data_IF_987426018146
#
_entry.id   IF_987426018146
#
_cell.length_a   1.000
_cell.length_b   1.000
_cell.length_c   1.000
_cell.angle_alpha   90.00
_cell.angle_beta   90.00
_cell.angle_gamma   90.00
#
_symmetry.space_group_name_H-M   'P 1'
#
loop_
_entity.id
_entity.type
_entity.pdbx_description
1 polymer ?
#
# COMPACT_ATOMS: atom_id res chain seq x y z
N UNK A 1 -2.64 -1.52 -12.61
CA UNK A 1 -4.01 -1.24 -12.99
C UNK A 1 -4.65 -0.23 -12.04
N UNK A 2 -5.78 0.73 -12.04
CA UNK A 2 -6.30 1.41 -10.93
C UNK A 2 -7.49 0.44 -10.73
N UNK A 3 -7.97 0.36 -9.55
CA UNK A 3 -8.85 0.21 -8.66
C UNK A 3 -9.82 1.11 -8.26
N UNK A 4 -10.89 1.92 -8.63
CA UNK A 4 -11.66 2.45 -8.37
C UNK A 4 -12.86 2.70 -6.87
N UNK A 5 -12.79 3.28 -6.29
CA UNK A 5 -13.54 3.05 -5.08
C UNK A 5 -15.46 3.72 -5.66
N UNK A 6 -15.81 3.07 -5.57
CA UNK A 6 -17.61 3.46 -5.84
C UNK A 6 -18.11 4.31 -4.35
N UNK A 7 -17.80 4.28 -3.21
CA UNK A 7 -18.00 4.91 -2.27
C UNK A 7 -16.85 5.03 -1.33
N UNK A 8 -16.00 5.42 -1.78
CA UNK A 8 -14.58 5.39 -0.58
C UNK A 8 -14.99 6.45 0.03
N UNK A 9 -13.99 6.86 0.80
CA UNK A 9 -14.03 7.55 2.18
C UNK A 9 -13.62 9.07 1.66
N UNK A 10 -13.11 9.07 0.74
CA UNK A 10 -12.74 10.61 -0.19
C UNK A 10 -12.48 10.95 -1.77
N UNK A 11 -13.22 11.99 -1.99
CA UNK A 11 -13.62 12.21 -3.36
C UNK A 11 -12.43 12.50 -3.73
N UNK A 12 -11.19 12.74 -2.81
CA UNK A 12 -9.68 13.36 -3.26
C UNK A 12 -8.95 12.37 -3.50
N UNK A 13 -8.87 11.20 -3.23
CA UNK A 13 -8.34 9.92 -3.34
C UNK A 13 -9.31 8.84 -4.54
N UNK A 14 -9.52 8.91 -5.06
CA UNK A 14 -10.58 8.10 -6.00
C UNK A 14 -10.46 6.68 -6.20
N UNK A 15 -9.04 6.35 -6.11
CA UNK A 15 -8.47 5.35 -6.23
C UNK A 15 -7.48 4.81 -5.21
N UNK A 16 -8.28 3.00 -5.02
CA UNK A 16 -7.47 2.28 -3.72
C UNK A 16 -5.82 2.46 -4.42
N UNK A 17 -5.04 2.91 -3.44
CA UNK A 17 -3.32 2.74 -3.53
C UNK A 17 -2.58 2.75 -2.59
N UNK A 18 -1.43 2.97 -2.21
CA UNK A 18 -0.68 3.55 -1.00
C UNK A 18 -0.42 4.24 -0.55
N UNK A 19 0.09 4.37 0.49
CA UNK A 19 0.31 5.67 1.36
C UNK A 19 1.48 5.77 2.41
N UNK A 20 3.06 5.99 2.12
CA UNK A 20 3.60 5.98 2.92
C UNK A 20 4.74 6.24 2.63
N UNK A 21 6.27 6.49 3.35
CA UNK A 21 7.51 7.32 3.08
C UNK A 21 8.29 5.82 3.55
N UNK A 22 8.89 4.91 2.83
CA UNK A 22 9.80 3.47 2.98
C UNK A 22 10.42 3.68 1.89
N UNK A 23 11.28 3.08 1.66
CA UNK A 23 12.26 2.36 0.86
C UNK A 23 12.12 0.78 1.69
N UNK A 24 11.40 0.03 0.66
CA UNK A 24 10.94 -1.35 1.27
C UNK A 24 12.63 -2.33 0.42
N UNK A 25 12.88 -3.35 1.39
CA UNK A 25 13.64 -4.12 1.18
C UNK A 25 14.11 -4.83 2.18
N UNK A 26 15.10 -6.31 2.31
CA UNK A 26 15.30 -6.90 3.04
C UNK A 26 15.66 -6.10 4.03
N UNK A 27 15.16 -6.73 5.25
CA UNK A 27 15.97 -5.80 6.76
C UNK A 27 15.53 -4.57 6.94
N UNK A 28 14.25 -4.35 6.36
CA UNK A 28 13.66 -3.12 6.44
C UNK A 28 12.54 -2.71 6.76
N UNK A 29 12.24 -2.33 8.19
CA UNK A 29 10.51 -1.85 8.94
C UNK A 29 10.02 -1.53 8.05
N UNK A 30 9.96 -1.15 6.65
CA UNK A 30 9.23 0.22 6.31
C UNK A 30 8.35 -0.47 5.74
N UNK A 31 7.01 0.42 6.32
CA UNK A 31 5.65 -0.12 5.68
C UNK A 31 4.72 1.42 5.13
N UNK A 32 3.88 1.21 4.34
CA UNK A 32 2.86 1.87 3.40
C UNK A 32 1.37 1.47 3.89
N UNK A 33 0.39 2.59 4.13
CA UNK A 33 -1.27 2.38 4.37
C UNK A 33 -1.70 2.12 3.31
N UNK A 34 -2.49 0.90 3.23
CA UNK A 34 -3.91 0.88 2.32
C UNK A 34 -4.97 1.74 1.67
N UNK A 35 -5.22 2.91 1.16
CA UNK A 35 -5.86 4.53 1.42
C UNK A 35 -6.12 4.74 -0.37
N UNK A 36 -7.23 5.55 0.14
CA UNK A 36 -7.68 6.18 -1.52
C UNK A 36 -6.43 7.18 -1.60
N UNK A 37 -6.04 7.37 -2.68
CA UNK A 37 -4.89 7.97 -3.57
C UNK A 37 -5.36 8.53 -4.65
N UNK A 38 -4.64 9.87 -5.18
CA UNK A 38 -4.87 9.93 -6.90
C UNK A 38 -4.28 9.28 -7.33
N UNK A 39 -4.71 9.32 -8.92
CA UNK A 39 -3.44 8.07 -10.13
C UNK A 39 -2.04 8.67 -10.05
N UNK A 40 -1.15 7.50 -9.99
CA UNK A 40 0.41 7.81 -10.62
C UNK A 40 0.35 6.96 -11.47
N UNK A 41 1.38 7.19 -12.48
CA UNK A 41 1.93 6.19 -13.88
C UNK A 41 2.17 4.48 -12.98
N UNK A 42 1.68 3.99 -13.82
CA UNK A 42 2.70 2.52 -14.39
C UNK A 42 4.25 2.16 -13.57
N UNK A 43 4.84 1.51 -12.71
CA UNK A 43 6.47 2.07 -13.11
C UNK A 43 7.26 3.10 -12.05
N UNK A 44 6.33 4.19 -11.94
CA UNK A 44 6.94 5.18 -11.47
C UNK A 44 7.13 5.31 -10.41
N UNK A 45 8.41 5.89 -9.54
CA UNK A 45 8.15 6.39 -7.86
C UNK A 45 6.87 6.80 -7.59
N UNK A 46 6.48 7.14 -6.16
CA UNK A 46 5.48 6.97 -5.89
C UNK A 46 5.57 8.84 -5.51
N UNK A 47 4.14 9.22 -6.13
CA UNK A 47 3.99 11.35 -5.94
C UNK A 47 4.54 11.75 -5.05
N UNK A 48 5.31 12.65 -5.01
CA UNK A 48 6.03 13.68 -4.15
C UNK A 48 4.77 14.08 -3.45
N UNK A 49 3.72 14.46 -4.02
CA UNK A 49 2.67 15.39 -3.44
C UNK A 49 1.55 14.54 -3.78
N UNK A 50 0.65 14.20 -2.02
CA UNK A 50 -0.52 13.01 -2.28
C UNK A 50 -1.56 13.72 -2.16
N UNK A 51 -2.35 14.14 -3.00
CA UNK A 51 -4.01 14.06 -2.74
C UNK A 51 -4.13 12.25 -2.33
N UNK A 52 -4.70 12.07 -1.14
CA UNK A 52 -4.84 11.24 -0.36
C UNK A 52 -5.88 11.30 0.52
N UNK A 53 -6.75 9.91 0.93
CA UNK A 53 -7.69 9.52 1.91
C UNK A 53 -7.26 10.18 3.34
N UNK A 54 -5.57 9.96 3.43
CA UNK A 54 -5.14 10.88 5.07
C UNK A 54 -4.40 11.84 5.22
N UNK A 55 -4.48 12.71 4.00
CA UNK A 55 -4.33 13.51 4.26
C UNK A 55 -5.10 14.76 5.56
N UNK A 56 -6.17 14.76 5.47
CA UNK A 56 -7.08 15.09 6.31
C UNK A 56 -6.95 14.85 8.27
N UNK A 57 -5.39 13.63 8.02
CA UNK A 57 -5.10 12.98 9.41
C UNK A 57 -3.34 13.66 9.72
N UNK A 58 -2.82 14.66 8.99
CA UNK A 58 -1.58 15.14 9.21
C UNK A 58 -0.65 13.93 7.77
N UNK A 59 -1.12 12.72 7.39
CA UNK A 59 -0.34 12.26 6.45
C UNK A 59 -0.33 12.76 4.93
N UNK A 60 1.29 13.50 4.83
CA UNK A 60 0.91 14.45 3.73
C UNK A 60 2.57 13.54 3.47
N UNK A 61 2.32 12.34 2.81
CA UNK A 61 3.76 11.45 2.14
C UNK A 61 3.25 10.52 0.91
N UNK A 62 4.47 10.58 0.48
CA UNK A 62 4.44 9.59 -0.80
C UNK A 62 3.13 9.02 -1.14
N UNK A 63 2.41 8.85 -2.55
CA UNK A 63 1.65 8.18 -2.94
C UNK A 63 1.48 7.29 -4.08
N UNK A 64 0.55 6.43 -4.27
CA UNK A 64 1.01 5.60 -5.79
C UNK A 64 -0.54 4.28 -5.73
N UNK A 65 -0.86 5.03 -6.71
CA UNK A 65 -2.57 4.03 -7.76
C UNK A 65 -2.07 2.73 -7.85
N UNK A 66 -1.02 2.54 -9.28
CA UNK A 66 -1.01 1.67 -10.20
C UNK A 66 0.10 0.40 -9.53
N UNK A 67 0.02 0.30 -8.55
CA UNK A 67 0.64 -1.03 -7.63
C UNK A 67 -0.20 -2.62 -8.04
N UNK A 68 -1.08 -2.08 -8.52
CA UNK A 68 -1.83 -3.88 -8.58
C UNK A 68 -1.76 -4.46 -9.48
N UNK A 69 -1.45 -6.04 -9.77
CA UNK A 69 -1.77 -6.62 -10.92
C UNK A 69 -2.83 -7.78 -10.28
N UNK A 70 -3.45 -7.96 -11.09
CA UNK A 70 -4.22 -9.33 -11.47
C UNK A 70 -3.59 -10.14 -12.14
N UNK A 71 -3.23 -11.91 -11.26
CA UNK A 71 -2.92 -12.63 -12.30
C UNK A 71 -3.96 -13.80 -12.32
N UNK A 72 -4.06 -14.75 -13.22
CA UNK A 72 -5.28 -15.26 -13.58
C UNK A 72 -5.82 -16.43 -12.87
N UNK A 73 -5.74 -15.82 -11.50
CA UNK A 73 -6.61 -16.83 -10.60
C UNK A 73 -7.50 -16.48 -9.20
N UNK A 74 -7.76 -14.89 -10.21
CA UNK A 74 -8.52 -13.80 -9.04
C UNK A 74 -7.12 -13.44 -8.27
N UNK A 75 -6.73 -13.59 -7.73
CA UNK A 75 -5.24 -12.89 -6.91
C UNK A 75 -5.20 -11.58 -7.60
N UNK A 76 -5.40 -10.82 -6.08
CA UNK A 76 -4.94 -9.37 -6.96
C UNK A 76 -3.10 -9.19 -5.63
N UNK A 77 -2.33 -9.01 -6.55
CA UNK A 77 -1.06 -8.51 -6.00
C UNK A 77 -0.57 -7.09 -5.78
N UNK A 78 -0.01 -6.38 -4.87
CA UNK A 78 0.38 -5.17 -5.13
C UNK A 78 2.07 -5.15 -5.30
N UNK A 79 2.61 -4.43 -5.46
CA UNK A 79 3.88 -3.76 -6.56
C UNK A 79 4.15 -3.03 -6.10
N UNK A 80 5.58 -2.26 -4.48
CA UNK A 80 5.18 -0.99 -4.91
C UNK A 80 6.59 -0.69 -5.54
N UNK A 81 6.76 0.87 -5.66
CA UNK A 81 8.02 1.18 -6.50
C UNK A 81 9.06 2.21 -5.45
N UNK A 82 9.96 1.60 -4.85
CA UNK A 82 10.53 2.60 -4.30
C UNK A 82 10.93 3.87 -4.57
N UNK A 83 10.83 5.11 -4.06
CA UNK A 83 11.64 6.48 -4.10
C UNK A 83 12.80 6.30 -5.12
N UNK A 84 13.62 5.50 -4.80
CA UNK A 84 14.89 5.00 -5.56
C UNK A 84 14.59 4.08 -6.63
N UNK A 85 13.65 4.25 -7.71
CA UNK A 85 12.94 3.92 -8.80
C UNK A 85 13.22 2.47 -8.67
N UNK A 86 13.31 2.00 -7.61
CA UNK A 86 13.64 0.40 -7.49
C UNK A 86 12.91 -0.36 -7.42
N UNK A 87 12.21 -1.73 -8.08
CA UNK A 87 11.33 -2.61 -7.47
C UNK A 87 11.45 -3.25 -6.29
N UNK A 88 11.01 -3.24 -5.34
CA UNK A 88 11.06 -3.90 -3.80
C UNK A 88 10.02 -5.29 -3.89
N UNK A 89 10.87 -6.29 -3.09
CA UNK A 89 9.95 -7.45 -2.29
C UNK A 89 8.44 -6.62 -1.66
N UNK A 90 7.01 -7.20 -2.12
CA UNK A 90 5.74 -6.41 -1.37
C UNK A 90 4.81 -7.47 -1.11
N UNK A 91 4.66 -7.08 0.29
CA UNK A 91 3.84 -8.02 0.95
C UNK A 91 2.37 -7.22 1.74
N UNK A 92 1.08 -7.61 1.35
CA UNK A 92 0.57 -7.33 2.00
C UNK A 92 0.07 -7.89 3.27
N UNK A 93 0.20 -6.80 4.57
CA UNK A 93 -0.36 -7.16 5.36
C UNK A 93 -1.73 -6.51 6.39
N UNK A 94 -1.80 -7.37 7.26
CA UNK A 94 -3.37 -6.61 8.46
C UNK A 94 -2.36 -6.38 9.52
N UNK A 95 -2.19 -5.44 10.59
CA UNK A 95 -2.49 -5.04 11.48
C UNK A 95 -3.63 -5.23 12.51
N UNK A 96 -3.85 -6.26 13.48
CA UNK A 96 -5.24 -5.95 14.02
C UNK A 96 -4.98 -4.94 15.48
N UNK A 97 -3.73 -4.61 15.68
CA UNK A 97 -3.96 -3.54 17.36
C UNK A 97 -4.45 -2.40 16.50
N UNK A 98 -3.95 -2.16 15.27
CA UNK A 98 -4.07 -0.63 14.79
C UNK A 98 -5.42 -0.74 13.70
N UNK A 99 -5.86 -2.41 13.53
CA UNK A 99 -6.51 -2.28 12.41
C UNK A 99 -7.14 -1.83 11.03
N UNK A 100 -5.31 -2.09 10.62
CA UNK A 100 -5.28 -1.06 9.20
C UNK A 100 -4.71 -2.25 8.24
N UNK A 101 -4.98 -2.18 7.17
CA UNK A 101 -4.30 -3.12 6.30
C UNK A 101 -2.87 -2.26 5.60
N UNK A 102 -1.90 -2.86 5.31
CA UNK A 102 -0.48 -2.01 4.66
C UNK A 102 0.30 -3.30 2.97
N UNK A 103 0.76 -2.96 2.86
CA UNK A 103 1.91 -2.89 2.42
C UNK A 103 3.60 -2.82 2.74
N UNK A 104 4.57 -3.85 3.12
CA UNK A 104 6.03 -4.20 3.60
C UNK A 104 6.39 -4.91 2.42
N UNK A 105 7.99 -4.22 3.00
CA UNK A 105 8.83 -5.27 2.21
C UNK A 105 9.34 -6.07 2.27
N UNK A 106 9.36 -6.42 4.08
CA UNK A 106 10.05 -7.45 5.11
C UNK A 106 8.98 -7.29 6.24
N UNK A 107 8.19 -8.75 6.25
CA UNK A 107 7.09 -8.89 7.26
C UNK A 107 7.96 -9.01 8.52
N UNK A 108 9.09 -9.86 8.51
CA UNK A 108 9.84 -10.14 9.86
C UNK A 108 10.53 -8.78 10.69
N UNK A 109 11.11 -8.08 9.44
CA UNK A 109 11.44 -6.68 9.40
C UNK A 109 10.41 -5.69 10.47
N UNK A 110 9.19 -5.89 9.51
CA UNK A 110 8.31 -5.07 9.85
C UNK A 110 7.70 -5.00 11.92
N UNK A 111 7.33 -6.48 11.99
CA UNK A 111 6.81 -7.91 13.31
C UNK A 111 8.01 -7.22 13.95
N UNK A 112 9.41 -7.61 14.06
CA UNK A 112 9.93 -6.82 14.81
C UNK A 112 10.54 -5.67 15.52
N UNK A 113 10.23 -4.66 14.53
CA UNK A 113 9.84 -3.10 14.61
C UNK A 113 8.64 -3.15 16.06
N UNK A 114 8.11 -3.26 15.28
CA UNK A 114 6.20 -3.19 15.85
C UNK A 114 5.55 -4.73 16.77
N UNK A 115 6.18 -5.09 17.68
CA UNK A 115 6.10 -6.93 18.12
C UNK A 115 4.71 -7.01 18.73
N UNK A 116 4.16 -5.61 19.07
CA UNK A 116 2.73 -6.00 19.73
C UNK A 116 1.50 -5.42 18.94
N UNK A 117 2.15 -5.28 17.34
CA UNK A 117 1.16 -5.24 16.56
C UNK A 117 0.18 -6.40 16.30
N UNK A 118 1.44 -7.49 16.14
CA UNK A 118 0.93 -8.92 16.08
C UNK A 118 0.90 -8.92 14.04
N UNK A 119 1.49 -8.33 13.51
CA UNK A 119 1.34 -8.14 12.08
C UNK A 119 1.04 -9.57 11.32
N UNK A 120 -0.08 -9.61 10.40
CA UNK A 120 0.10 -10.87 9.59
C UNK A 120 -0.23 -10.79 8.04
N UNK A 121 0.81 -11.53 7.53
CA UNK A 121 0.71 -11.74 6.09
C UNK A 121 -0.61 -12.11 5.47
N UNK A 122 -1.04 -11.08 4.81
CA UNK A 122 -2.72 -11.52 3.80
C UNK A 122 -2.94 -11.51 2.79
N UNK A 123 -3.59 -11.93 2.01
CA UNK A 123 -3.90 -12.02 0.14
C UNK A 123 -5.25 -11.06 -0.11
N UNK A 124 -5.52 -10.83 -0.95
CA UNK A 124 -6.65 -10.65 -1.41
C UNK A 124 -6.94 -11.36 -2.59
N UNK A 125 -8.22 -11.62 -2.60
CA UNK A 125 -8.87 -12.54 -4.15
C UNK A 125 -9.99 -11.70 -4.18
N UNK A 126 -10.47 -11.64 -6.04
CA UNK A 126 -11.69 -11.03 -6.05
C UNK A 126 -12.92 -12.33 -5.86
N UNK A 127 -13.84 -11.73 -4.98
CA UNK A 127 -14.98 -12.94 -5.09
C UNK A 127 -15.73 -12.26 -5.85
N UNK A 128 -16.29 -13.40 -7.06
CA UNK A 128 -17.29 -12.43 -7.89
C UNK A 128 -18.65 -12.57 -6.98
N UNK A 129 -19.29 -11.35 -7.32
CA UNK A 129 -20.82 -10.99 -6.70
C UNK A 129 -21.79 -11.93 -7.51
#
# INVERSE_FOLDING_TARGET
MDISTIAGPSAVGPLLGAVGSSEFGKNQSGFSYLAGVTHTDAGMPPSAIAATSLQALGHNMPSESQIWTMKCSLGIFAQWINPSASRAPTSIFYDPAANFLGLTGDLTSLDAAYPKDGVIAVSFTFVPA
#
